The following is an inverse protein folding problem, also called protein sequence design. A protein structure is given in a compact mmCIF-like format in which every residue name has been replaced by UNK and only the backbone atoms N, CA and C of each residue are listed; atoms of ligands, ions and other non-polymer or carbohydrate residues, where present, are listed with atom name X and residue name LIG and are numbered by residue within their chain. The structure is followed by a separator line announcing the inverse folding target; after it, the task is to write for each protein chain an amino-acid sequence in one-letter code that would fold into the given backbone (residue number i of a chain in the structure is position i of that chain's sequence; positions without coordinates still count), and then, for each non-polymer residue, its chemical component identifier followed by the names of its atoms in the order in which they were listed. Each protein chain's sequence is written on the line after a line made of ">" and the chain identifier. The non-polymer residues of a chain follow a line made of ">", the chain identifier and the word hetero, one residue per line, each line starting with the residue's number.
data_IF_880349200037
#
_entry.id   IF_880349200037
#
_cell.length_a   1.000
_cell.length_b   1.000
_cell.length_c   1.000
_cell.angle_alpha   90.00
_cell.angle_beta   90.00
_cell.angle_gamma   90.00
#
_symmetry.space_group_name_H-M   'P 1'
#
loop_
_entity.id
_entity.type
_entity.pdbx_description
1 polymer ?
#
# COMPACT_ATOMS: atom_id res chain seq x y z
N UNK A 1 -18.48 3.69 2.21
CA UNK A 1 -17.01 4.28 1.82
C UNK A 1 -16.24 5.41 2.09
N UNK A 2 -15.47 5.50 3.14
CA UNK A 2 -14.29 7.11 3.49
C UNK A 2 -14.84 7.62 2.58
N UNK A 3 -14.66 8.71 2.62
CA UNK A 3 -14.28 9.70 1.48
C UNK A 3 -12.47 10.07 1.30
N UNK A 4 -12.69 10.21 0.21
CA UNK A 4 -11.30 10.15 -0.43
C UNK A 4 -11.15 9.29 -2.06
N UNK A 5 -10.11 9.47 -2.57
CA UNK A 5 -9.71 9.01 -3.80
C UNK A 5 -9.06 7.32 -3.31
N UNK A 6 -9.95 6.36 -4.18
CA UNK A 6 -9.51 5.24 -4.51
C UNK A 6 -8.16 4.76 -5.41
N UNK A 7 -6.95 3.86 -4.85
CA UNK A 7 -6.44 3.75 -6.33
C UNK A 7 -5.59 2.44 -5.89
N UNK A 8 -5.56 1.74 -7.68
CA UNK A 8 -4.71 0.72 -7.69
C UNK A 8 -2.93 1.25 -7.34
N UNK A 9 -2.08 -0.09 -7.14
CA UNK A 9 -0.54 0.38 -7.41
C UNK A 9 0.22 0.92 -8.09
N UNK A 10 -0.13 0.62 -9.23
CA UNK A 10 -0.06 1.43 -10.44
C UNK A 10 0.29 3.04 -11.06
N UNK A 11 -0.85 3.56 -9.79
CA UNK A 11 -0.43 4.77 -9.62
C UNK A 11 -0.10 5.43 -8.81
N UNK A 12 0.99 4.75 -7.87
CA UNK A 12 1.43 5.62 -6.56
C UNK A 12 2.62 6.09 -7.39
N UNK A 13 3.33 5.60 -8.28
CA UNK A 13 4.00 6.48 -9.38
C UNK A 13 3.69 7.86 -9.75
N UNK A 14 2.74 8.38 -9.81
CA UNK A 14 2.45 9.73 -10.30
C UNK A 14 2.01 10.41 -8.96
N UNK A 15 1.51 9.47 -7.85
CA UNK A 15 1.52 10.32 -6.36
C UNK A 15 2.66 10.40 -5.62
N UNK A 16 3.62 9.93 -6.11
CA UNK A 16 5.03 10.29 -5.41
C UNK A 16 5.63 11.49 -5.76
N UNK A 17 5.55 11.61 -7.36
CA UNK A 17 5.60 12.64 -8.63
C UNK A 17 4.84 14.18 -8.02
N UNK A 18 3.62 13.53 -8.03
CA UNK A 18 3.04 14.99 -7.80
C UNK A 18 2.53 15.46 -6.12
N UNK A 19 2.71 14.08 -5.62
CA UNK A 19 1.84 14.71 -4.49
C UNK A 19 0.30 14.59 -4.43
N UNK A 20 -0.24 14.41 -3.13
CA UNK A 20 -2.14 13.90 -3.11
C UNK A 20 -2.55 14.83 -3.28
N UNK A 21 -2.06 16.49 -3.58
CA UNK A 21 -2.90 17.82 -3.45
C UNK A 21 -3.59 17.93 -2.23
N UNK A 22 -3.37 17.39 -1.18
CA UNK A 22 -4.30 17.77 -0.17
C UNK A 22 -5.11 16.56 0.22
N UNK A 23 -5.48 15.56 -1.15
CA UNK A 23 -6.57 14.37 -1.31
C UNK A 23 -6.27 13.39 0.08
N UNK A 24 -7.23 12.64 0.43
CA UNK A 24 -7.28 11.87 1.12
C UNK A 24 -7.10 10.76 0.04
N UNK A 25 -6.35 9.50 0.30
CA UNK A 25 -5.97 8.67 -0.83
C UNK A 25 -6.55 7.27 -0.18
N UNK A 26 -6.88 6.67 -0.58
CA UNK A 26 -7.18 4.77 -0.48
C UNK A 26 -6.32 3.73 -1.46
N UNK A 27 -5.69 2.95 -1.16
CA UNK A 27 -5.06 2.36 -1.20
C UNK A 27 -5.81 0.40 -1.80
N UNK A 28 -5.87 -0.09 -2.67
CA UNK A 28 -6.62 -1.08 -3.03
C UNK A 28 -5.91 -2.11 -3.78
N UNK A 29 -6.08 -3.16 -3.82
CA UNK A 29 -5.08 -4.47 -4.65
C UNK A 29 -5.02 -5.44 -3.62
N UNK A 30 -4.32 -6.33 -4.64
CA UNK A 30 -3.93 -7.87 -4.31
C UNK A 30 -2.28 -7.88 -3.88
N UNK A 31 -1.82 -8.31 -2.37
CA UNK A 31 -0.51 -8.03 -2.10
C UNK A 31 0.34 -9.37 -1.76
N UNK A 32 1.50 -9.63 -2.13
CA UNK A 32 2.45 -10.36 -1.30
C UNK A 32 3.18 -9.94 0.04
N UNK A 33 3.23 -10.38 0.93
CA UNK A 33 3.99 -9.85 1.87
C UNK A 33 5.38 -10.80 2.09
N UNK A 34 6.45 -9.65 1.82
CA UNK A 34 7.80 -9.87 1.84
C UNK A 34 8.35 -10.17 3.05
N UNK A 35 7.87 -9.49 4.55
CA UNK A 35 8.55 -9.37 5.30
C UNK A 35 7.41 -8.72 6.69
N UNK A 36 7.73 -9.46 7.78
CA UNK A 36 6.31 -9.30 8.73
C UNK A 36 7.37 -9.09 10.03
N UNK A 37 6.64 -7.85 10.92
CA UNK A 37 6.46 -7.47 12.06
C UNK A 37 5.84 -7.71 12.96
N UNK A 38 5.88 -7.13 14.29
CA UNK A 38 5.04 -7.49 15.26
C UNK A 38 3.55 -6.70 14.86
N UNK A 39 3.90 -5.67 14.29
CA UNK A 39 2.66 -4.42 13.80
C UNK A 39 2.77 -4.02 12.42
N UNK A 40 4.09 -4.50 11.95
CA UNK A 40 4.35 -3.93 10.66
C UNK A 40 4.03 -5.06 9.38
N UNK A 41 3.88 -4.81 8.05
CA UNK A 41 4.46 -5.65 7.09
C UNK A 41 4.61 -4.77 6.05
N UNK A 42 5.50 -5.57 5.18
CA UNK A 42 6.24 -4.93 3.77
C UNK A 42 5.49 -5.91 2.53
N UNK A 43 5.27 -5.23 1.95
CA UNK A 43 4.08 -5.77 0.81
C UNK A 43 5.26 -5.30 -0.39
N UNK A 44 4.39 -6.49 -1.63
CA UNK A 44 4.61 -5.96 -2.73
C UNK A 44 3.25 -6.17 -3.92
N UNK A 45 3.09 -5.51 -4.74
CA UNK A 45 1.78 -5.87 -5.54
C UNK A 45 2.56 -6.93 -6.67
N UNK A 46 1.47 -8.01 -6.85
CA UNK A 46 1.71 -9.01 -8.12
C UNK A 46 2.59 -8.25 -9.28
N UNK A 47 3.21 -8.33 -10.22
CA UNK A 47 3.16 -7.68 -11.39
C UNK A 47 2.19 -8.39 -12.52
N UNK A 48 1.16 -7.10 -12.75
CA UNK A 48 -0.03 -7.64 -13.63
C UNK A 48 0.25 -7.12 -15.14
N UNK A 49 0.79 -8.33 -15.84
CA UNK A 49 0.95 -7.98 -17.41
C UNK A 49 1.82 -6.59 -18.35
N UNK A 50 1.78 -6.47 -19.07
CA UNK A 50 2.81 -5.78 -19.63
C UNK A 50 2.62 -4.17 -19.19
N UNK A 51 3.25 -3.51 -18.67
CA UNK A 51 2.83 -1.76 -18.82
C UNK A 51 2.67 -1.18 -17.12
N UNK A 52 2.33 -1.74 -16.70
CA UNK A 52 2.31 -1.20 -14.73
C UNK A 52 3.76 -2.32 -14.29
N UNK A 53 4.64 -1.39 -14.00
CA UNK A 53 5.85 -1.00 -13.42
C UNK A 53 5.45 -0.63 -11.85
N UNK A 54 5.39 -2.46 -11.45
CA UNK A 54 5.13 -2.10 -9.54
C UNK A 54 6.27 -2.87 -9.04
N UNK A 55 7.36 -2.79 -9.57
CA UNK A 55 8.69 -3.52 -9.01
C UNK A 55 9.25 -2.94 -8.22
N UNK A 56 9.35 -1.77 -8.97
CA UNK A 56 10.05 -0.38 -7.93
C UNK A 56 8.96 -0.22 -6.19
N UNK A 57 7.65 -0.28 -6.16
CA UNK A 57 7.02 0.02 -5.20
C UNK A 57 6.95 -1.15 -3.99
N UNK A 58 6.47 0.14 -2.86
CA UNK A 58 7.17 -1.09 -1.22
C UNK A 58 5.84 -0.59 -0.67
N UNK A 59 5.54 -1.21 -0.62
CA UNK A 59 4.42 -1.02 0.61
C UNK A 59 4.48 -1.23 1.97
N UNK A 60 4.36 -0.25 2.55
CA UNK A 60 4.71 -0.50 4.46
C UNK A 60 3.48 -0.52 5.45
N UNK A 61 3.18 -1.15 5.50
CA UNK A 61 1.45 -0.94 6.52
C UNK A 61 1.85 -1.21 7.98
N UNK A 62 1.00 -0.13 8.36
CA UNK A 62 1.13 -0.25 10.02
C UNK A 62 -0.26 -0.99 10.09
N UNK A 63 -0.50 -2.00 11.23
CA UNK A 63 -1.42 -2.42 11.41
C UNK A 63 -2.07 -1.44 13.13
N UNK A 64 -3.27 -1.33 13.39
CA UNK A 64 -3.62 -0.92 14.69
C UNK A 64 -3.15 -1.84 15.72
N UNK A 65 -2.68 -1.82 17.17
CA UNK A 65 -2.72 -1.73 18.02
C UNK A 65 -3.62 -3.27 18.57
N UNK A 66 -3.40 -4.10 19.04
CA UNK A 66 -4.09 -5.22 19.10
C UNK A 66 -4.28 -6.65 17.69
N UNK A 67 -3.93 -5.79 16.16
CA UNK A 67 -4.11 -6.55 15.31
C UNK A 67 -2.59 -6.57 14.74
N UNK A 68 -2.23 -8.40 14.69
CA UNK A 68 -0.82 -8.94 13.89
C UNK A 68 -0.77 -8.83 12.84
N UNK A 69 -0.04 -8.17 12.21
CA UNK A 69 0.27 -8.49 10.86
C UNK A 69 0.60 -9.90 10.07
N UNK A 70 0.17 -9.52 8.91
CA UNK A 70 0.08 -11.07 7.98
C UNK A 70 1.34 -11.29 8.10
N UNK A 71 1.47 -13.20 8.03
CA UNK A 71 2.69 -13.72 8.20
C UNK A 71 3.61 -13.26 7.00
N UNK A 72 4.72 -13.25 6.59
CA UNK A 72 5.93 -13.35 5.96
C UNK A 72 5.03 -14.62 4.78
N UNK A 73 5.20 -14.14 3.23
CA UNK A 73 4.68 -15.16 2.15
C UNK A 73 2.93 -15.34 2.10
N UNK A 74 2.67 -14.73 2.73
CA UNK A 74 1.04 -14.91 2.76
C UNK A 74 0.60 -13.69 1.63
N UNK A 75 -0.75 -13.70 1.45
CA UNK A 75 -1.42 -12.56 0.51
C UNK A 75 -2.48 -12.01 0.90
N UNK A 76 -2.20 -10.52 1.15
CA UNK A 76 -3.35 -9.73 1.65
C UNK A 76 -4.43 -9.35 0.32
N UNK A 77 -5.37 -9.35 0.48
CA UNK A 77 -6.35 -8.70 -0.87
C UNK A 77 -7.16 -7.54 0.08
N UNK A 78 -7.44 -6.64 -0.58
CA UNK A 78 -8.29 -5.30 -0.20
C UNK A 78 -8.58 -4.55 -1.46
N UNK A 79 -10.12 -4.02 -0.80
CA UNK A 79 -11.01 -3.77 -2.05
C UNK A 79 -11.66 -2.06 -1.95
N UNK A 80 -12.56 -2.12 -2.21
CA UNK A 80 -13.15 -0.57 -2.23
C UNK A 80 -13.96 -0.67 -0.63
N UNK A 81 -14.26 -2.02 -0.28
CA UNK A 81 -14.54 -1.67 1.32
C UNK A 81 -14.16 -1.91 2.42
N UNK A 82 -12.82 -2.31 2.01
CA UNK A 82 -11.69 -2.68 2.84
C UNK A 82 -10.21 -2.50 2.44
N UNK A 83 -9.99 -1.08 1.92
CA UNK A 83 -8.68 -0.59 1.40
C UNK A 83 -7.95 -0.49 2.73
N UNK A 84 -6.62 0.09 2.41
CA UNK A 84 -5.84 0.84 2.87
C UNK A 84 -5.90 2.34 3.30
N UNK A 85 -5.59 2.91 3.71
CA UNK A 85 -5.19 4.54 3.68
C UNK A 85 -3.69 5.01 3.53
N UNK A 86 -3.49 5.34 2.59
CA UNK A 86 -2.01 6.45 2.36
C UNK A 86 -1.86 6.96 3.19
N UNK A 87 -0.88 6.91 4.04
CA UNK A 87 -0.23 8.18 4.86
C UNK A 87 0.92 9.29 4.63
N UNK A 88 1.92 8.26 3.90
CA UNK A 88 2.92 9.31 3.04
C UNK A 88 3.27 8.46 1.46
N UNK A 89 3.64 9.01 0.84
CA UNK A 89 4.35 8.64 -0.44
C UNK A 89 5.89 8.85 -1.05
N UNK A 90 6.75 8.09 -0.85
CA UNK A 90 8.16 8.98 -0.44
C UNK A 90 8.94 7.95 -1.76
N UNK A 91 9.62 8.66 -2.72
CA UNK A 91 10.57 8.47 -3.71
C UNK A 91 12.21 8.32 -3.32
N UNK A 92 12.68 6.85 -2.51
CA UNK A 92 14.19 6.85 -2.49
C UNK A 92 15.18 6.97 -3.25
N UNK A 93 16.26 7.57 -3.39
CA UNK A 93 17.43 7.14 -4.20
C UNK A 93 17.46 5.74 -4.53
N UNK A 94 17.48 5.72 -5.95
CA UNK A 94 17.41 4.59 -6.73
C UNK A 94 15.83 4.20 -7.22
N UNK A 95 15.18 5.24 -7.27
CA UNK A 95 13.96 5.23 -7.74
C UNK A 95 13.04 3.95 -7.36
N UNK A 96 12.99 3.58 -5.68
CA UNK A 96 12.34 2.76 -5.28
C UNK A 96 11.30 3.97 -4.85
N UNK A 97 9.55 3.62 -4.90
CA UNK A 97 8.87 4.14 -4.18
C UNK A 97 8.44 3.51 -2.92
N UNK A 98 8.53 4.47 -1.90
CA UNK A 98 8.09 3.54 -0.70
C UNK A 98 6.90 4.11 -0.11
N UNK A 99 5.51 3.40 -0.01
CA UNK A 99 4.06 3.95 0.28
C UNK A 99 4.05 3.32 1.26
N UNK A 100 3.55 4.56 2.97
CA UNK A 100 3.50 4.06 3.96
C UNK A 100 1.76 4.38 3.73
N UNK A 101 1.13 3.02 4.76
CA UNK A 101 -0.02 3.06 4.72
C UNK A 101 -0.45 2.64 5.79
N UNK A 102 -1.85 2.47 6.48
CA UNK A 102 -2.18 2.42 7.82
C UNK A 102 -3.51 1.41 7.70
N UNK A 103 -3.58 0.16 7.93
CA UNK A 103 -4.99 -0.60 8.18
C UNK A 103 -5.98 0.71 8.89
N UNK A 104 -6.89 0.55 8.31
CA UNK A 104 -8.27 1.58 8.70
C UNK A 104 -9.32 1.14 8.64
N UNK A 105 -9.43 -0.81 8.70
CA UNK A 105 -10.55 -1.25 8.40
C UNK A 105 -10.77 -1.97 10.26
N UNK A 106 -11.74 -1.57 10.94
CA UNK A 106 -11.85 -2.70 12.18
C UNK A 106 -11.89 -3.83 11.47
N UNK A 107 -11.32 -4.87 12.72
CA UNK A 107 -11.82 -6.60 12.36
C UNK A 107 -13.10 -6.75 11.71
#
# INVERSE_FOLDING_TARGET
>A
MPRGRLVAPGELSDIAKKGTGGERIYLQGSFNVTAAGSDRAVMRAPQRGFGARTDNIRIIVQYPSGMTAPADGSSVSRDARRPFQVMDVKESPGGQINVYVREVTKP
#
